data_IF_931258196661
#
_entry.id   IF_931258196661
#
_cell.length_a   1.000
_cell.length_b   1.000
_cell.length_c   1.000
_cell.angle_alpha   90.00
_cell.angle_beta   90.00
_cell.angle_gamma   90.00
#
_symmetry.space_group_name_H-M   'P 1'
#
loop_
_entity.id
_entity.type
_entity.pdbx_description
1 polymer ?
#
# COMPACT_ATOMS: atom_id res chain seq x y z
N UNK A 1 -10.97 12.34 -11.59
CA UNK A 1 -9.76 13.33 -10.88
C UNK A 1 -10.30 14.54 -11.60
N UNK A 2 -10.46 15.77 -10.65
CA UNK A 2 -10.61 16.77 -10.90
C UNK A 2 -9.38 17.80 -10.81
N UNK A 3 -8.78 18.35 -11.95
CA UNK A 3 -8.18 19.63 -11.41
C UNK A 3 -8.39 20.72 -11.24
N UNK A 4 -7.66 21.12 -10.57
CA UNK A 4 -7.80 22.47 -9.85
C UNK A 4 -7.39 23.78 -10.71
N UNK A 5 -7.69 25.01 -10.97
CA UNK A 5 -6.64 26.47 -11.17
C UNK A 5 -5.23 26.23 -10.40
N UNK A 6 -4.67 26.80 -11.59
CA UNK A 6 -3.22 27.18 -10.94
C UNK A 6 -3.01 27.89 -9.82
N UNK A 7 -2.35 27.32 -9.07
CA UNK A 7 -1.98 27.85 -7.44
C UNK A 7 -2.01 29.30 -7.23
N UNK A 8 -1.19 30.27 -8.51
CA UNK A 8 -0.92 31.77 -8.41
C UNK A 8 -2.70 31.87 -8.66
N UNK A 9 -3.48 31.43 -9.38
CA UNK A 9 -4.67 32.14 -9.29
C UNK A 9 -5.89 31.71 -8.43
N UNK A 10 -6.11 31.04 -7.67
CA UNK A 10 -6.55 30.38 -6.27
C UNK A 10 -6.12 30.87 -5.03
N UNK A 11 -6.87 31.67 -4.25
CA UNK A 11 -6.47 31.42 -2.72
C UNK A 11 -6.74 30.53 -1.75
N UNK A 12 -7.16 29.52 -2.55
CA UNK A 12 -7.11 28.01 -1.36
C UNK A 12 -6.53 26.70 -2.02
N UNK A 13 -5.87 26.16 -0.65
CA UNK A 13 -4.63 25.47 -1.36
C UNK A 13 -6.06 23.87 -1.32
N UNK A 14 -4.83 22.95 -2.13
CA UNK A 14 -5.50 21.64 -2.46
C UNK A 14 -6.42 20.90 -0.96
N UNK A 15 -5.87 21.06 0.07
CA UNK A 15 -5.72 20.40 1.72
C UNK A 15 -7.14 21.41 2.02
N UNK A 16 -6.78 22.58 1.99
CA UNK A 16 -8.42 23.13 2.09
C UNK A 16 -9.20 22.77 1.60
N UNK A 17 -9.24 22.47 0.26
CA UNK A 17 -10.73 22.38 -0.46
C UNK A 17 -11.33 21.31 -0.04
N UNK A 18 -10.19 20.32 0.04
CA UNK A 18 -10.64 18.82 0.83
C UNK A 18 -11.16 18.42 1.94
N UNK A 19 -10.62 19.46 2.74
CA UNK A 19 -10.81 19.28 3.72
C UNK A 19 -12.67 19.58 3.63
N UNK A 20 -12.72 20.86 3.24
CA UNK A 20 -14.15 21.19 3.36
C UNK A 20 -15.12 20.57 2.66
N UNK A 21 -14.91 19.96 1.63
CA UNK A 21 -15.34 18.73 0.92
C UNK A 21 -15.96 17.40 1.72
N UNK A 22 -14.79 17.14 2.27
CA UNK A 22 -14.63 15.63 3.04
C UNK A 22 -16.11 15.49 4.26
N UNK A 23 -16.44 16.66 4.62
CA UNK A 23 -17.80 16.31 5.46
C UNK A 23 -19.06 16.57 4.62
N UNK A 24 -18.85 17.05 3.48
CA UNK A 24 -20.15 17.30 2.26
C UNK A 24 -20.59 16.15 1.67
N UNK A 25 -19.17 15.09 1.39
CA UNK A 25 -19.70 14.03 0.80
C UNK A 25 -20.26 12.58 2.07
N UNK A 26 -19.63 12.93 2.92
CA UNK A 26 -20.45 11.95 4.01
C UNK A 26 -22.02 12.32 4.51
N UNK A 27 -22.39 13.82 3.93
CA UNK A 27 -23.78 13.27 3.36
C UNK A 27 -24.67 12.87 2.68
N UNK A 28 -24.23 11.78 1.83
CA UNK A 28 -24.83 10.85 0.96
C UNK A 28 -25.11 9.82 0.90
N UNK A 29 -26.17 9.09 1.38
CA UNK A 29 -26.60 8.07 1.91
C UNK A 29 -26.41 6.98 0.83
N UNK A 30 -25.94 7.49 0.15
CA UNK A 30 -26.23 5.97 -1.30
C UNK A 30 -24.72 5.75 -1.50
N UNK A 31 -23.62 6.45 -0.78
CA UNK A 31 -22.19 6.07 -1.61
C UNK A 31 -20.96 6.76 -0.44
N UNK A 32 -20.07 5.45 -0.16
CA UNK A 32 -19.41 6.45 0.67
C UNK A 32 -17.71 6.93 -0.55
N UNK A 33 -17.93 8.37 -0.75
CA UNK A 33 -17.11 8.94 -1.42
C UNK A 33 -15.96 9.87 -0.69
N UNK A 34 -14.59 9.69 -1.19
CA UNK A 34 -13.97 10.71 -0.55
C UNK A 34 -12.88 11.18 -0.97
N UNK A 35 -12.85 12.61 -0.90
CA UNK A 35 -11.68 13.57 -1.78
C UNK A 35 -10.26 13.26 -1.02
N UNK A 36 -9.55 12.64 -2.22
CA UNK A 36 -8.23 11.94 -1.87
C UNK A 36 -7.46 13.24 -2.78
N UNK A 37 -6.30 13.85 -2.44
CA UNK A 37 -4.52 14.49 -2.54
C UNK A 37 -3.73 12.74 -3.08
N UNK A 38 -3.60 12.85 -4.30
CA UNK A 38 -2.85 12.45 -4.95
C UNK A 38 -1.25 12.45 -4.03
N UNK A 39 -0.49 11.93 -3.41
CA UNK A 39 1.29 12.41 -2.97
C UNK A 39 1.81 12.95 -4.50
N UNK A 40 2.51 13.89 -4.52
CA UNK A 40 3.17 14.34 -4.84
C UNK A 40 4.65 13.56 -6.07
N UNK A 41 5.14 12.59 -5.15
CA UNK A 41 5.78 11.44 -5.66
C UNK A 41 5.18 9.88 -5.41
N UNK A 42 4.95 9.17 -6.11
CA UNK A 42 4.93 7.93 -5.68
C UNK A 42 4.02 7.74 -6.65
N UNK A 43 3.43 6.28 -7.07
CA UNK A 43 2.16 5.94 -7.38
C UNK A 43 0.85 5.93 -6.75
N UNK A 44 0.21 6.00 -7.08
CA UNK A 44 -0.97 5.28 -6.42
C UNK A 44 -1.95 6.27 -4.98
N UNK A 45 -2.81 5.47 -4.15
CA UNK A 45 -3.63 6.41 -3.33
C UNK A 45 -2.34 4.86 -1.77
N UNK A 46 -1.74 6.43 -1.94
CA UNK A 46 -0.46 5.43 -0.66
C UNK A 46 -1.32 5.96 0.51
N UNK A 47 -1.26 5.47 1.57
CA UNK A 47 -1.91 5.49 3.06
C UNK A 47 -0.10 5.96 3.89
N UNK A 48 -0.79 6.77 4.69
CA UNK A 48 0.73 7.04 5.11
C UNK A 48 1.31 5.92 6.01
N UNK A 49 0.46 4.64 6.10
CA UNK A 49 1.16 3.44 6.97
C UNK A 49 0.76 2.37 6.57
N UNK A 50 1.77 1.60 6.21
CA UNK A 50 1.44 0.18 5.50
C UNK A 50 2.22 -0.62 6.35
N UNK A 51 1.49 -1.87 6.89
CA UNK A 51 1.99 -3.07 7.18
C UNK A 51 1.37 -3.98 7.28
N UNK A 52 2.30 -4.99 6.36
CA UNK A 52 1.85 -6.55 5.89
C UNK A 52 1.91 -7.58 6.97
N UNK A 53 1.07 -8.32 7.45
CA UNK A 53 1.06 -9.44 7.99
C UNK A 53 1.11 -11.06 6.97
N UNK A 54 1.92 -10.94 6.68
CA UNK A 54 2.18 -12.72 5.93
C UNK A 54 2.73 -14.06 7.01
N UNK A 55 2.32 -14.97 6.41
CA UNK A 55 2.21 -16.31 7.05
C UNK A 55 2.66 -17.05 5.79
N UNK A 56 3.06 -17.90 5.75
CA UNK A 56 3.60 -19.16 4.84
C UNK A 56 2.50 -20.42 4.99
N UNK A 57 2.27 -20.49 6.02
CA UNK A 57 0.82 -21.79 6.49
C UNK A 57 -0.11 -21.56 7.13
N UNK A 58 -0.47 -20.07 7.29
CA UNK A 58 -1.54 -19.96 8.33
C UNK A 58 -3.07 -20.42 7.54
N UNK A 59 -3.70 -20.64 8.04
CA UNK A 59 -5.39 -20.77 7.84
C UNK A 59 -6.02 -19.49 7.70
N UNK A 60 -6.91 -19.09 6.88
CA UNK A 60 -7.49 -18.17 6.56
C UNK A 60 -8.39 -17.39 7.59
N UNK A 61 -9.03 -18.47 8.67
CA UNK A 61 -9.37 -17.87 9.96
C UNK A 61 -8.65 -17.32 11.04
N UNK A 62 -7.17 -17.94 11.15
CA UNK A 62 -6.11 -17.65 11.79
C UNK A 62 -5.51 -16.27 11.58
N UNK A 63 -5.32 -15.91 10.11
CA UNK A 63 -5.65 -14.31 9.20
C UNK A 63 -6.21 -13.61 9.33
N UNK A 64 -7.68 -13.92 9.33
CA UNK A 64 -8.64 -13.03 10.33
C UNK A 64 -8.69 -12.85 11.53
N UNK A 65 -8.74 -13.86 12.55
CA UNK A 65 -8.52 -13.57 13.72
C UNK A 65 -7.42 -12.80 14.21
N UNK A 66 -6.08 -12.87 13.65
CA UNK A 66 -4.83 -12.11 13.66
C UNK A 66 -5.10 -10.96 13.87
N UNK A 67 -5.57 -10.43 12.29
CA UNK A 67 -5.79 -9.40 11.50
C UNK A 67 -6.59 -8.05 12.63
N UNK A 68 -7.89 -9.06 12.98
CA UNK A 68 -8.92 -8.44 13.51
C UNK A 68 -8.43 -7.91 14.89
N UNK A 69 -7.60 -8.87 15.87
CA UNK A 69 -6.96 -8.30 17.24
C UNK A 69 -6.08 -7.13 17.06
N UNK A 70 -5.11 -7.27 15.84
CA UNK A 70 -4.64 -6.30 15.55
C UNK A 70 -5.08 -4.72 15.34
N UNK A 71 -6.32 -4.82 14.46
CA UNK A 71 -6.55 -3.64 14.12
C UNK A 71 -7.52 -2.94 15.19
N UNK A 72 -8.19 -3.98 16.31
CA UNK A 72 -8.96 -3.41 17.96
C UNK A 72 -8.08 -2.60 18.59
N UNK A 73 -6.21 -2.88 18.54
CA UNK A 73 -5.64 -2.34 19.50
C UNK A 73 -5.03 -1.03 18.76
N UNK A 74 -4.43 -1.45 17.40
CA UNK A 74 -4.19 -0.13 16.61
C UNK A 74 -5.03 0.80 16.12
N UNK A 75 -6.82 0.83 16.52
CA UNK A 75 -7.52 1.69 16.38
C UNK A 75 -7.33 2.47 17.58
N UNK A 76 -6.95 2.19 18.50
CA UNK A 76 -6.48 2.95 20.27
C UNK A 76 -5.53 4.20 20.20
N UNK A 77 -4.74 4.01 19.14
CA UNK A 77 -3.54 4.74 18.97
C UNK A 77 -3.96 6.05 18.81
N UNK A 78 -4.01 7.26 19.09
CA UNK A 78 -4.24 8.45 18.86
C UNK A 78 -3.55 9.33 17.62
N UNK A 79 -4.38 9.54 16.47
CA UNK A 79 -3.84 10.56 15.20
C UNK A 79 -2.90 9.20 14.08
N UNK A 80 -4.40 8.25 14.35
CA UNK A 80 -4.85 7.45 13.11
C UNK A 80 -5.75 7.60 12.73
N UNK A 81 -6.15 7.45 11.61
CA UNK A 81 -7.68 8.00 10.47
C UNK A 81 -7.95 7.08 9.74
N UNK A 82 -8.70 6.59 8.90
CA UNK A 82 -8.79 5.34 8.34
C UNK A 82 -8.12 3.88 8.56
N UNK A 83 -7.77 3.55 9.31
CA UNK A 83 -7.85 2.74 9.47
C UNK A 83 -8.52 1.37 9.00
N UNK A 84 -7.55 0.27 7.99
CA UNK A 84 -8.64 -0.48 7.11
C UNK A 84 -7.50 -1.89 7.30
N UNK A 85 -7.90 -2.46 6.31
CA UNK A 85 -7.34 -4.09 6.05
C UNK A 85 -8.05 -4.56 4.77
N UNK A 86 -6.95 -4.80 3.61
CA UNK A 86 -7.84 -5.57 2.68
C UNK A 86 -7.95 -7.04 2.34
N UNK A 87 -8.06 -7.58 3.71
CA UNK A 87 -8.42 -8.44 4.07
C UNK A 87 -9.83 -8.64 4.83
N UNK A 88 -10.74 -8.83 3.52
CA UNK A 88 -12.27 -8.71 3.61
C UNK A 88 -12.89 -10.02 3.95
N UNK A 89 -13.45 -10.81 4.60
CA UNK A 89 -14.64 -11.97 4.59
C UNK A 89 -15.53 -11.54 4.89
N UNK A 90 -15.79 -10.92 3.81
CA UNK A 90 -17.76 -10.68 3.84
C UNK A 90 -18.39 -10.73 2.58
N UNK A 91 -18.00 -11.71 1.76
CA UNK A 91 -18.16 -11.82 0.54
C UNK A 91 -19.18 -13.36 0.27
N UNK A 92 -20.44 -12.65 -0.16
CA UNK A 92 -21.30 -14.35 -0.19
C UNK A 92 -20.91 -14.60 -1.61
N UNK A 93 -20.65 -15.81 -0.99
CA UNK A 93 -20.07 -17.02 -1.88
C UNK A 93 -21.05 -18.43 -1.65
N UNK A 94 -21.59 -19.18 -2.82
CA UNK A 94 -21.80 -20.44 -2.97
C UNK A 94 -20.76 -21.41 -2.98
N UNK A 95 -20.24 -22.51 -1.98
CA UNK A 95 -19.47 -23.20 -1.96
C UNK A 95 -20.29 -25.00 -2.62
N UNK A 96 -19.35 -25.34 -4.09
CA UNK A 96 -20.27 -26.17 -4.43
C UNK A 96 -19.31 -27.38 -4.53
N UNK A 97 -20.53 -28.15 -3.39
CA UNK A 97 -20.21 -29.81 -3.16
C UNK A 97 -20.27 -30.66 -4.12
N UNK A 98 -19.24 -31.37 -4.70
CA UNK A 98 -19.20 -32.45 -5.83
C UNK A 98 -19.50 -33.78 -4.64
N UNK A 99 -20.77 -34.15 -5.14
CA UNK A 99 -21.00 -35.85 -4.70
C UNK A 99 -20.03 -36.58 -5.92
N UNK A 100 -18.97 -37.06 -5.89
CA UNK A 100 -18.16 -37.81 -6.66
C UNK A 100 -18.48 -39.18 -6.45
N UNK A 101 -19.08 -39.86 -5.73
CA UNK A 101 -19.50 -41.14 -5.88
C UNK A 101 -21.09 -41.16 -6.46
N UNK A 102 -21.18 -40.67 -6.11
CA UNK A 102 -23.06 -40.35 -7.06
C UNK A 102 -22.72 -40.57 -8.44
N UNK A 103 -21.76 -38.86 -8.63
CA UNK A 103 -21.58 -39.45 -10.41
C UNK A 103 -20.57 -40.16 -10.76
N UNK A 104 -20.03 -40.99 -10.07
CA UNK A 104 -19.24 -41.94 -10.91
C UNK A 104 -20.46 -43.36 -11.34
N UNK A 105 -21.40 -43.80 -10.13
CA UNK A 105 -22.41 -44.40 -10.24
C UNK A 105 -23.10 -44.34 -11.40
N UNK A 106 -23.66 -42.64 -11.50
CA UNK A 106 -24.15 -42.60 -12.78
C UNK A 106 -23.51 -42.22 -14.19
N UNK A 107 -22.21 -42.48 -14.23
CA UNK A 107 -21.60 -41.80 -14.96
C UNK A 107 -21.44 -40.98 -15.71
N UNK A 108 -21.33 -39.44 -14.54
CA UNK A 108 -21.34 -38.32 -14.87
C UNK A 108 -19.99 -38.22 -14.88
N UNK A 109 -19.20 -37.46 -15.64
CA UNK A 109 -17.81 -37.05 -15.23
C UNK A 109 -17.75 -35.79 -14.88
N UNK A 110 -16.74 -35.57 -13.80
CA UNK A 110 -16.64 -34.70 -12.84
C UNK A 110 -16.26 -33.07 -13.46
N UNK A 111 -15.82 -33.38 -14.98
CA UNK A 111 -14.87 -32.72 -15.72
C UNK A 111 -16.68 -32.12 -16.53
N UNK A 112 -17.45 -32.75 -17.25
CA UNK A 112 -18.60 -32.11 -17.53
C UNK A 112 -19.38 -31.30 -16.76
N UNK A 113 -19.82 -31.63 -15.14
CA UNK A 113 -20.23 -30.64 -14.02
C UNK A 113 -19.07 -29.08 -14.69
N UNK A 114 -17.87 -29.53 -14.06
CA UNK A 114 -16.96 -28.65 -13.75
C UNK A 114 -17.27 -27.46 -15.01
N UNK A 115 -17.00 -27.61 -16.54
CA UNK A 115 -17.14 -27.06 -17.56
C UNK A 115 -18.68 -26.46 -17.98
N UNK A 116 -19.93 -27.07 -17.32
CA UNK A 116 -21.22 -26.66 -17.45
C UNK A 116 -21.29 -25.35 -16.76
N UNK A 117 -20.49 -25.56 -15.30
CA UNK A 117 -20.86 -24.15 -14.95
C UNK A 117 -20.21 -23.30 -15.10
N UNK A 118 -18.65 -23.99 -15.64
CA UNK A 118 -18.14 -21.94 -15.95
C UNK A 118 -18.61 -21.75 -17.00
N UNK A 119 -19.23 -22.23 -18.52
CA UNK A 119 -20.17 -21.68 -19.55
C UNK A 119 -20.87 -21.53 -19.09
N UNK A 120 -21.84 -21.81 -17.83
CA UNK A 120 -23.38 -21.09 -17.98
C UNK A 120 -23.32 -20.12 -16.54
N UNK A 121 -22.50 -20.36 -15.88
CA UNK A 121 -23.10 -19.73 -14.61
C UNK A 121 -21.69 -18.75 -14.68
N UNK A 122 -20.59 -18.98 -14.28
CA UNK A 122 -19.67 -17.88 -14.82
C UNK A 122 -19.18 -17.06 -15.56
N UNK A 123 -19.45 -17.34 -16.58
CA UNK A 123 -19.51 -16.59 -18.22
C UNK A 123 -18.67 -16.74 -18.60
N UNK A 124 -17.42 -17.67 -19.07
CA UNK A 124 -16.43 -17.94 -19.28
C UNK A 124 -16.52 -17.95 -20.75
N UNK A 125 -15.15 -17.85 -21.69
CA UNK A 125 -15.42 -18.04 -22.81
C UNK A 125 -15.57 -19.35 -23.55
N UNK A 126 -16.39 -20.03 -24.26
CA UNK A 126 -16.97 -21.05 -25.03
C UNK A 126 -15.88 -21.20 -26.06
N UNK A 127 -15.94 -20.20 -26.64
CA UNK A 127 -15.05 -20.26 -27.80
C UNK A 127 -14.63 -18.80 -28.44
N UNK A 128 -13.98 -18.80 -29.53
CA UNK A 128 -13.66 -17.33 -30.07
C UNK A 128 -13.61 -17.92 -31.56
N UNK A 129 -14.19 -16.57 -31.93
CA UNK A 129 -13.91 -16.39 -33.73
C UNK A 129 -13.59 -14.89 -33.96
N UNK A 130 -13.10 -15.26 -35.20
CA UNK A 130 -12.19 -14.22 -36.15
C UNK A 130 -12.93 -13.50 -36.55
N UNK A 131 -12.96 -12.17 -36.71
CA UNK A 131 -13.83 -11.38 -37.76
C UNK A 131 -13.44 -10.13 -38.32
N UNK A 132 -12.50 -10.08 -39.32
CA UNK A 132 -12.10 -8.48 -39.94
C UNK A 132 -10.66 -8.57 -38.83
N UNK A 133 -10.02 -9.39 -38.99
CA UNK A 133 -8.69 -9.18 -38.57
C UNK A 133 -8.93 -9.12 -36.82
N UNK A 134 -9.56 -9.13 -35.90
CA UNK A 134 -10.15 -9.22 -34.48
C UNK A 134 -10.60 -10.41 -34.00
N UNK A 135 -10.35 -10.90 -32.79
CA UNK A 135 -10.97 -11.83 -32.07
C UNK A 135 -11.79 -11.20 -31.13
N UNK A 136 -12.57 -12.07 -31.08
CA UNK A 136 -13.49 -12.56 -30.55
C UNK A 136 -14.25 -13.30 -29.27
N UNK A 137 -14.06 -13.20 -28.24
CA UNK A 137 -14.86 -14.18 -27.37
C UNK A 137 -16.13 -14.71 -27.29
N UNK A 138 -16.56 -15.89 -27.82
CA UNK A 138 -18.15 -16.58 -27.37
C UNK A 138 -18.46 -16.77 -26.37
N UNK A 139 -18.90 -15.73 -25.52
CA UNK A 139 -19.56 -16.13 -24.36
C UNK A 139 -21.08 -16.45 -24.03
N UNK A 140 -21.29 -17.75 -23.61
CA UNK A 140 -22.26 -18.40 -23.66
C UNK A 140 -22.62 -18.37 -22.07
N UNK A 141 -23.69 -18.01 -21.77
CA UNK A 141 -24.29 -17.94 -19.99
C UNK A 141 -25.83 -17.93 -20.37
N UNK A 142 -26.69 -18.39 -19.29
CA UNK A 142 -28.10 -19.23 -19.06
C UNK A 142 -28.51 -17.70 -18.67
N UNK A 143 -29.76 -17.53 -19.03
CA UNK A 143 -30.45 -16.04 -18.73
C UNK A 143 -30.67 -16.02 -16.93
N UNK A 144 -30.51 -14.63 -17.40
CA UNK A 144 -30.63 -13.90 -15.87
C UNK A 144 -31.55 -14.94 -14.48
N UNK A 145 -32.54 -14.98 -14.91
CA UNK A 145 -33.39 -15.58 -14.67
C UNK A 145 -33.18 -16.77 -13.84
N UNK A 146 -32.29 -17.76 -14.18
CA UNK A 146 -32.08 -18.72 -13.79
C UNK A 146 -30.78 -19.58 -13.75
N UNK A 147 -30.04 -17.78 -13.08
CA UNK A 147 -28.93 -17.54 -12.07
C UNK A 147 -28.55 -17.19 -11.19
N UNK A 148 -29.93 -16.47 -11.20
CA UNK A 148 -29.64 -15.62 -9.77
C UNK A 148 -30.08 -16.01 -8.38
N UNK A 149 -30.97 -17.34 -8.39
CA UNK A 149 -31.26 -18.02 -6.62
C UNK A 149 -30.37 -18.96 -7.20
N UNK A 150 -29.21 -19.69 -5.72
CA UNK A 150 -28.89 -21.06 -5.61
C UNK A 150 -29.76 -22.13 -6.25
N UNK A 151 -30.34 -21.91 -5.83
CA UNK A 151 -32.02 -23.42 -6.20
C UNK A 151 -32.41 -23.42 -7.49
N UNK A 152 -31.84 -22.65 -8.19
CA UNK A 152 -32.01 -22.73 -9.89
C UNK A 152 -30.71 -23.29 -10.74
N UNK A 153 -29.38 -23.67 -10.00
CA UNK A 153 -28.31 -24.59 -10.10
C UNK A 153 -28.75 -25.83 -10.21
N UNK A 154 -30.03 -26.11 -9.70
CA UNK A 154 -30.43 -27.61 -9.79
C UNK A 154 -30.93 -28.12 -11.32
N UNK A 155 -31.37 -27.12 -11.63
CA UNK A 155 -32.46 -27.28 -13.19
C UNK A 155 -31.28 -27.41 -14.06
N UNK A 156 -30.19 -27.12 -13.93
CA UNK A 156 -28.98 -27.31 -14.89
C UNK A 156 -29.15 -28.97 -15.51
N UNK A 157 -29.08 -29.22 -16.39
CA UNK A 157 -28.51 -30.52 -16.82
C UNK A 157 -27.16 -31.08 -17.68
N UNK A 158 -26.66 -31.90 -16.44
CA UNK A 158 -25.20 -32.27 -17.27
C UNK A 158 -25.55 -33.79 -18.17
N UNK A 159 -24.80 -33.78 -18.95
CA UNK A 159 -25.15 -35.27 -20.19
C UNK A 159 -24.02 -36.43 -19.07
N UNK A 160 -24.42 -37.20 -19.10
CA UNK A 160 -23.82 -38.46 -18.64
C UNK A 160 -23.14 -39.64 -19.59
N UNK A 161 -22.40 -40.41 -19.46
CA UNK A 161 -21.87 -41.18 -20.53
C UNK A 161 -22.64 -41.88 -20.99
N UNK A 162 -23.57 -42.29 -20.82
CA UNK A 162 -24.84 -43.05 -21.83
C UNK A 162 -25.53 -41.94 -22.60
N UNK A 163 -25.79 -40.71 -22.43
CA UNK A 163 -26.36 -40.01 -23.48
C UNK A 163 -27.64 -39.40 -21.98
N UNK A 164 -27.55 -40.00 -21.20
CA UNK A 164 -28.65 -39.35 -20.35
C UNK A 164 -28.72 -37.89 -19.48
N UNK A 165 -29.60 -37.34 -19.20
CA UNK A 165 -29.47 -35.92 -18.77
C UNK A 165 -29.66 -36.05 -17.21
N UNK A 166 -28.75 -35.50 -16.60
CA UNK A 166 -28.59 -35.77 -15.07
C UNK A 166 -29.05 -33.99 -14.54
N UNK A 167 -30.13 -34.37 -13.73
CA UNK A 167 -29.83 -32.73 -13.06
C UNK A 167 -29.10 -32.38 -12.27
N UNK A 168 -28.27 -31.32 -12.15
CA UNK A 168 -26.92 -30.99 -11.34
C UNK A 168 -27.17 -31.22 -9.74
N UNK A 169 -28.78 -30.59 -9.47
CA UNK A 169 -28.68 -30.69 -7.72
C UNK A 169 -28.63 -32.28 -7.38
N UNK A 170 -28.79 -33.35 -8.42
CA UNK A 170 -28.38 -34.94 -7.87
C UNK A 170 -27.04 -34.76 -7.47
N UNK A 171 -25.85 -33.90 -7.87
CA UNK A 171 -24.47 -34.20 -8.54
C UNK A 171 -23.68 -33.25 -7.33
N UNK A 172 -24.68 -31.91 -7.23
CA UNK A 172 -23.80 -30.88 -6.41
C UNK A 172 -24.82 -30.32 -5.56
N UNK A 173 -24.31 -30.22 -4.07
CA UNK A 173 -25.00 -29.34 -3.01
C UNK A 173 -23.93 -28.01 -2.97
N UNK A 174 -25.32 -27.09 -3.05
CA UNK A 174 -24.65 -25.32 -3.05
C UNK A 174 -25.04 -25.14 -1.10
N UNK A 175 -23.63 -24.71 -0.56
CA UNK A 175 -23.72 -24.33 0.47
C UNK A 175 -23.23 -22.90 0.37
N UNK A 176 -24.61 -22.06 1.21
CA UNK A 176 -24.16 -20.59 1.40
C UNK A 176 -22.69 -20.77 2.50
N UNK A 177 -22.04 -19.96 1.79
CA UNK A 177 -20.81 -19.37 2.88
C UNK A 177 -20.51 -17.94 2.61
N UNK A 178 -19.45 -17.38 3.38
CA UNK A 178 -19.06 -15.76 3.32
C UNK A 178 -17.06 -16.90 3.04
N UNK A 179 -16.57 -15.53 2.25
CA UNK A 179 -15.26 -16.21 1.90
C UNK A 179 -14.59 -14.75 1.57
N UNK A 180 -13.22 -14.50 1.41
CA UNK A 180 -12.61 -13.49 1.22
C UNK A 180 -12.84 -12.89 -0.35
N UNK A 181 -13.13 -11.63 -0.70
CA UNK A 181 -13.40 -11.48 -2.43
C UNK A 181 -11.94 -11.36 -2.43
N UNK A 182 -10.67 -11.47 -2.11
CA UNK A 182 -9.09 -11.27 -2.82
C UNK A 182 -8.11 -11.76 -1.87
N UNK A 183 -7.32 -13.29 -2.36
CA UNK A 183 -6.44 -13.35 -1.20
C UNK A 183 -5.11 -12.83 -1.62
N UNK A 184 -4.72 -11.44 -1.06
CA UNK A 184 -2.93 -10.71 -1.50
C UNK A 184 -2.36 -11.97 -1.22
N UNK A 185 -0.95 -11.83 -1.73
CA UNK A 185 0.28 -12.53 -1.23
C UNK A 185 1.41 -11.40 -1.44
N UNK A 186 2.32 -11.61 -0.56
CA UNK A 186 3.57 -10.83 -0.71
C UNK A 186 4.87 -11.40 -0.29
N UNK A 187 5.91 -11.97 -1.42
CA UNK A 187 7.39 -12.54 -1.12
C UNK A 187 6.66 -13.98 -1.26
N UNK A 188 5.94 -14.09 -2.04
CA UNK A 188 5.11 -15.85 -2.18
C UNK A 188 4.25 -16.53 -0.61
N UNK A 189 4.22 -15.71 0.08
CA UNK A 189 3.00 -16.12 1.35
C UNK A 189 2.18 -15.37 1.44
N UNK A 190 1.07 -16.32 1.83
CA UNK A 190 -0.46 -15.20 2.23
C UNK A 190 -0.16 -13.48 3.11
N UNK A 191 -0.79 -13.17 2.82
CA UNK A 191 -0.67 -11.97 3.01
C UNK A 191 -2.06 -10.86 3.92
N UNK A 192 -1.93 -9.99 4.73
CA UNK A 192 -2.98 -8.94 5.19
C UNK A 192 -2.37 -7.77 5.18
N UNK A 193 -2.94 -6.78 4.08
CA UNK A 193 -2.41 -5.56 4.52
C UNK A 193 -3.01 -4.16 5.41
N UNK A 194 -2.51 -4.16 6.30
CA UNK A 194 -3.16 -2.86 7.26
C UNK A 194 -2.63 -1.89 7.15
N UNK A 195 -3.57 -0.75 6.36
CA UNK A 195 -3.79 0.80 6.17
C UNK A 195 -4.03 1.66 6.75
N UNK A 196 -3.19 3.35 7.08
CA UNK A 196 -3.71 4.06 8.07
C UNK A 196 -2.95 5.53 7.62
N UNK A 197 -4.09 6.22 7.64
CA UNK A 197 -3.75 7.31 7.45
C UNK A 197 -3.43 8.64 8.61
N UNK A 198 -2.03 9.09 8.66
CA UNK A 198 -1.84 10.40 9.75
C UNK A 198 -2.89 11.29 10.04
N UNK A 199 -3.48 11.48 10.89
CA UNK A 199 -4.69 12.51 11.30
C UNK A 199 -3.39 14.27 11.53
N UNK A 200 -3.98 15.27 10.96
CA UNK A 200 -3.59 16.58 11.00
C UNK A 200 -2.38 16.69 12.40
N UNK A 201 -1.31 16.85 12.49
CA UNK A 201 -0.16 17.23 13.78
C UNK A 201 0.43 15.86 14.22
N UNK A 202 0.37 14.07 13.58
CA UNK A 202 0.98 13.10 13.82
C UNK A 202 1.65 13.41 12.75
N UNK A 203 2.86 12.20 13.60
CA UNK A 203 4.21 12.01 12.40
C UNK A 203 4.47 10.74 12.27
N UNK A 204 4.68 10.22 11.14
CA UNK A 204 5.03 8.88 10.70
C UNK A 204 6.25 8.41 11.91
N UNK A 205 7.22 9.10 12.04
CA UNK A 205 8.39 8.72 13.20
C UNK A 205 7.75 8.11 14.50
N UNK A 206 6.42 8.94 15.11
CA UNK A 206 6.48 8.60 16.20
C UNK A 206 5.49 7.50 16.42
N UNK A 207 4.37 7.56 15.15
CA UNK A 207 2.94 6.58 15.07
C UNK A 207 3.78 5.01 14.95
N UNK A 208 4.79 5.26 13.71
CA UNK A 208 4.91 4.20 12.72
C UNK A 208 5.69 2.74 13.91
N UNK A 209 6.61 3.76 14.83
CA UNK A 209 6.97 2.23 15.65
C UNK A 209 5.96 1.59 16.79
N UNK A 210 5.12 2.52 17.02
CA UNK A 210 3.63 2.07 17.90
C UNK A 210 3.12 1.03 17.07
N UNK A 211 2.64 1.46 16.21
CA UNK A 211 1.76 0.20 14.99
C UNK A 211 2.58 -0.88 15.22
N UNK A 212 4.06 -0.74 14.78
CA UNK A 212 4.56 -1.93 15.11
C UNK A 212 4.88 -3.00 16.27
N UNK A 213 5.08 -2.07 17.43
CA UNK A 213 4.92 -2.98 18.69
C UNK A 213 3.75 -3.45 18.86
N UNK A 214 2.67 -3.06 18.75
CA UNK A 214 1.37 -3.65 18.73
C UNK A 214 1.27 -4.46 17.69
N UNK A 215 1.83 -4.37 16.56
CA UNK A 215 1.43 -5.99 15.59
C UNK A 215 2.51 -6.70 16.16
N UNK A 216 4.03 -6.92 16.72
CA UNK A 216 4.95 -7.79 17.24
C UNK A 216 3.79 -7.97 18.42
N UNK A 217 3.34 -8.03 19.04
CA UNK A 217 3.04 -8.13 20.30
C UNK A 217 1.73 -9.04 20.06
N UNK A 218 1.00 -8.61 18.62
CA UNK A 218 -0.63 -9.69 18.57
C UNK A 218 -0.32 -10.75 18.19
N UNK A 219 1.01 -10.56 16.75
CA UNK A 219 1.01 -11.46 15.77
C UNK A 219 1.44 -12.64 16.44
N UNK A 220 1.08 -14.36 15.87
CA UNK A 220 1.12 -15.03 16.36
C UNK A 220 1.86 -15.66 15.71
N UNK A 221 2.45 -16.98 16.32
CA UNK A 221 3.72 -17.52 16.20
C UNK A 221 3.63 -18.28 14.72
N UNK A 222 4.67 -18.02 14.07
CA UNK A 222 4.76 -18.79 12.39
C UNK A 222 4.06 -17.43 11.49
N UNK A 223 3.89 -16.41 11.94
CA UNK A 223 3.27 -15.23 11.13
C UNK A 223 4.84 -14.12 11.49
N UNK A 224 4.84 -13.06 9.81
CA UNK A 224 6.06 -12.38 10.26
C UNK A 224 5.51 -10.93 9.66
N UNK A 225 6.36 -9.72 9.73
CA UNK A 225 6.03 -8.64 9.45
C UNK A 225 6.99 -8.25 8.10
N UNK A 226 6.17 -6.86 7.36
CA UNK A 226 7.07 -6.28 6.67
C UNK A 226 6.44 -4.83 6.24
N UNK A 227 6.97 -3.94 5.81
CA UNK A 227 6.57 -2.55 5.93
C UNK A 227 6.18 -2.63 4.46
N UNK A 228 5.53 -1.63 3.78
CA UNK A 228 5.42 -1.44 2.01
C UNK A 228 4.95 -0.19 1.78
N UNK A 229 4.96 0.12 0.69
CA UNK A 229 4.66 1.78 0.42
C UNK A 229 5.66 2.93 1.47
N UNK A 230 5.21 4.28 1.79
CA UNK A 230 5.98 5.14 2.38
C UNK A 230 6.26 4.91 3.35
N UNK A 231 5.76 4.02 4.35
CA UNK A 231 6.33 3.33 5.84
C UNK A 231 7.47 2.57 5.37
N UNK A 232 8.12 1.73 4.31
CA UNK A 232 9.15 1.40 3.91
C UNK A 232 10.39 2.24 3.48
N UNK A 233 9.85 2.97 2.75
CA UNK A 233 10.40 4.23 2.38
C UNK A 233 11.31 5.11 3.28
N UNK A 234 10.43 5.52 4.06
CA UNK A 234 10.72 6.30 5.56
C UNK A 234 11.73 5.17 6.04
N UNK A 235 11.46 3.89 6.54
CA UNK A 235 12.38 3.21 7.56
C UNK A 235 13.61 3.14 6.45
N UNK A 236 13.81 2.93 4.93
CA UNK A 236 14.92 2.55 4.43
C UNK A 236 15.82 3.57 4.53
N UNK A 237 15.01 4.91 3.89
CA UNK A 237 15.70 6.30 3.87
C UNK A 237 16.25 6.11 4.92
N UNK A 238 15.70 6.22 6.15
CA UNK A 238 16.28 7.22 7.31
C UNK A 238 17.84 6.54 7.88
N UNK A 239 17.93 5.05 7.71
CA UNK A 239 19.17 4.35 7.82
C UNK A 239 19.72 5.19 6.72
N UNK A 240 19.80 4.96 5.64
CA UNK A 240 20.55 5.38 4.28
C UNK A 240 21.54 6.55 4.84
N UNK A 241 20.75 7.53 5.44
CA UNK A 241 20.63 9.04 4.85
C UNK A 241 21.90 9.27 6.01
N UNK A 242 22.04 8.78 7.28
CA UNK A 242 22.77 8.79 7.95
C UNK A 242 23.95 8.38 8.25
N UNK A 243 24.14 7.65 7.08
CA UNK A 243 25.61 6.61 6.28
C UNK A 243 26.29 7.64 5.40
N UNK A 244 25.22 8.23 4.40
CA UNK A 244 25.20 9.11 3.44
C UNK A 244 25.74 10.39 3.69
N UNK A 245 25.28 10.70 4.50
CA UNK A 245 25.82 12.26 5.17
C UNK A 245 27.32 11.80 5.99
N UNK A 246 27.57 10.87 6.82
CA UNK A 246 28.60 10.96 7.26
C UNK A 246 29.96 10.73 6.13
N UNK A 247 29.77 9.57 4.98
CA UNK A 247 30.21 9.78 3.98
C UNK A 247 30.93 11.08 3.31
N UNK A 248 29.87 11.76 3.11
CA UNK A 248 29.85 12.95 2.57
C UNK A 248 30.53 13.94 3.14
N UNK A 249 30.57 13.71 4.25
CA UNK A 249 31.18 14.55 5.20
C UNK A 249 32.70 14.48 5.39
N UNK A 250 33.13 12.74 4.91
CA UNK A 250 34.43 12.42 5.24
C UNK A 250 34.85 12.72 3.63
N UNK A 251 34.06 12.71 3.08
CA UNK A 251 35.13 13.48 1.36
C UNK A 251 35.18 14.69 1.33
N UNK A 252 34.16 15.55 1.81
CA UNK A 252 33.97 16.75 1.79
C UNK A 252 35.74 17.40 2.50
N UNK A 253 36.00 16.56 3.81
CA UNK A 253 37.00 16.96 4.56
C UNK A 253 38.02 16.59 3.84
N UNK A 254 38.32 16.03 3.42
CA UNK A 254 39.49 15.09 2.39
C UNK A 254 39.54 16.09 1.56
N UNK A 255 38.69 15.83 0.62
CA UNK A 255 38.76 17.49 -0.55
C UNK A 255 39.18 18.46 0.13
N UNK A 256 38.76 19.20 0.96
CA UNK A 256 39.31 20.03 1.49
C UNK A 256 40.60 20.18 2.28
N UNK A 257 40.92 19.16 2.50
CA UNK A 257 42.46 19.13 3.25
C UNK A 257 43.62 18.79 2.17
N UNK A 258 43.14 18.00 0.51
CA UNK A 258 44.20 18.32 0.02
C UNK A 258 43.81 19.81 -0.97
N UNK A 259 43.13 20.68 -1.11
CA UNK A 259 42.65 22.14 -1.76
C UNK A 259 43.41 23.09 -0.58
N UNK A 260 43.70 22.71 0.68
CA UNK A 260 44.27 23.47 1.41
C UNK A 260 45.50 23.40 1.91
N UNK A 261 46.19 22.32 1.45
CA UNK A 261 46.98 21.54 1.91
C UNK A 261 47.19 21.82 3.34
N UNK A 262 45.86 21.40 4.07
CA UNK A 262 46.69 21.58 5.75
C UNK A 262 45.17 20.91 6.31
N UNK A 263 45.28 20.05 7.53
CA UNK A 263 44.27 19.65 8.26
C UNK A 263 43.47 20.38 9.30
N UNK A 264 43.85 21.96 9.27
CA UNK A 264 42.79 22.62 10.62
C UNK A 264 41.84 23.34 9.90
N UNK A 265 42.31 23.90 8.21
CA UNK A 265 41.47 25.09 7.76
C UNK A 265 40.34 24.02 7.37
N UNK A 266 40.21 23.21 7.03
CA UNK A 266 39.08 22.00 6.69
C UNK A 266 37.78 22.04 7.89
N UNK A 267 38.66 21.81 8.99
CA UNK A 267 37.64 21.71 10.46
C UNK A 267 37.08 22.91 10.37
N UNK A 268 37.70 23.94 10.05
CA UNK A 268 37.12 25.59 10.29
C UNK A 268 36.03 25.52 9.48
N UNK A 269 36.23 24.98 8.63
CA UNK A 269 34.94 25.28 7.18
C UNK A 269 33.85 24.64 7.42
N UNK A 270 34.04 23.52 8.02
CA UNK A 270 33.00 21.98 8.53
C UNK A 270 32.53 22.16 10.15
N UNK A 271 32.54 23.45 10.70
CA UNK A 271 32.13 24.05 12.01
C UNK A 271 31.12 24.63 11.55
N UNK A 272 30.73 25.24 10.24
CA UNK A 272 29.54 26.06 9.67
C UNK A 272 28.38 24.65 9.72
N UNK A 273 28.79 23.64 9.34
CA UNK A 273 27.72 22.12 8.99
C UNK A 273 27.04 22.11 10.65
N UNK A 274 27.33 21.89 11.63
CA UNK A 274 26.54 21.75 13.06
C UNK A 274 25.55 23.24 13.10
N UNK A 275 26.09 24.29 12.81
CA UNK A 275 25.21 25.84 12.89
C UNK A 275 24.26 25.55 11.76
N UNK A 276 24.43 25.45 10.54
CA UNK A 276 23.46 25.15 9.44
C UNK A 276 22.44 24.03 9.90
N UNK A 277 22.67 22.73 10.33
CA UNK A 277 21.92 21.69 10.64
C UNK A 277 21.19 22.18 12.04
N UNK A 278 21.44 23.09 13.03
CA UNK A 278 20.35 23.45 13.89
C UNK A 278 19.60 24.40 13.09
N UNK A 279 19.84 25.36 13.08
CA UNK A 279 19.69 26.56 12.07
C UNK A 279 18.12 25.71 11.11
N UNK A 280 18.60 24.77 10.27
CA UNK A 280 17.27 24.19 9.40
C UNK A 280 16.73 23.35 10.32
N UNK A 281 17.05 22.58 11.67
CA UNK A 281 16.03 21.98 12.37
C UNK A 281 15.28 23.16 13.10
N UNK A 282 15.64 24.13 13.71
CA UNK A 282 14.80 25.28 14.58
C UNK A 282 13.77 25.81 13.15
N UNK A 283 14.14 26.11 12.24
CA UNK A 283 13.41 26.63 11.37
C UNK A 283 11.84 25.54 10.92
N UNK A 284 12.37 24.44 10.56
CA UNK A 284 11.52 23.40 10.69
C UNK A 284 10.31 23.61 11.84
N UNK A 285 11.12 23.69 13.45
CA UNK A 285 10.41 23.01 14.23
C UNK A 285 9.35 24.77 14.61
N UNK A 286 9.54 25.72 13.97
CA UNK A 286 9.70 26.96 13.87
C UNK A 286 8.08 27.34 13.01
N UNK A 287 8.46 26.69 11.98
CA UNK A 287 7.27 26.34 10.78
C UNK A 287 6.14 25.36 10.88
N UNK A 288 6.45 24.35 11.86
CA UNK A 288 5.42 23.60 12.74
C UNK A 288 5.53 22.45 11.58
N UNK A 289 6.27 22.18 10.56
CA UNK A 289 6.60 21.32 9.69
C UNK A 289 7.46 20.29 10.47
N UNK A 290 7.28 18.95 10.10
CA UNK A 290 7.46 17.71 10.30
C UNK A 290 9.02 17.51 9.50
N UNK A 291 10.04 16.33 10.19
CA UNK A 291 11.31 15.44 9.40
C UNK A 291 10.47 14.93 8.54
N UNK A 292 10.22 14.42 6.74
CA UNK A 292 9.88 14.12 6.08
C UNK A 292 11.47 13.94 5.28
N UNK A 293 11.05 12.93 4.23
CA UNK A 293 11.69 12.97 2.55
C UNK A 293 12.16 14.26 2.45
N UNK A 294 11.25 15.22 2.16
CA UNK A 294 11.92 16.39 1.47
C UNK A 294 12.78 17.35 2.58
N UNK A 295 12.07 17.40 3.82
CA UNK A 295 13.09 17.97 4.50
C UNK A 295 14.71 17.82 4.26
N UNK A 296 14.85 16.48 4.61
CA UNK A 296 15.78 15.89 4.34
C UNK A 296 16.71 16.37 3.59
N UNK A 297 16.23 15.97 2.22
CA UNK A 297 16.96 16.48 0.96
C UNK A 297 17.26 17.99 0.99
N UNK A 298 16.17 18.83 1.78
CA UNK A 298 16.55 20.40 1.91
C UNK A 298 17.35 20.57 2.51
N UNK A 299 17.75 19.74 3.53
CA UNK A 299 18.99 19.74 4.91
C UNK A 299 20.61 19.25 4.26
N UNK A 300 20.65 18.50 3.65
CA UNK A 300 21.77 18.04 2.86
C UNK A 300 22.33 19.07 1.65
N UNK A 301 20.83 19.80 0.87
CA UNK A 301 21.02 20.56 -0.10
C UNK A 301 21.70 21.74 0.96
N UNK A 302 20.80 22.39 1.57
CA UNK A 302 21.61 23.19 2.57
C UNK A 302 23.01 23.26 3.27
N UNK A 303 23.55 22.24 3.48
CA UNK A 303 24.47 21.99 4.12
C UNK A 303 25.42 21.64 2.98
N UNK A 304 25.34 21.73 1.40
CA UNK A 304 26.04 22.14 0.36
C UNK A 304 26.30 23.44 -0.20
N UNK A 305 25.14 23.79 0.53
CA UNK A 305 25.11 25.67 0.15
C UNK A 305 26.51 26.48 1.29
N UNK A 306 26.21 26.14 2.27
CA UNK A 306 26.77 26.88 3.41
C UNK A 306 27.89 26.12 3.59
N UNK A 307 28.32 25.36 3.18
CA UNK A 307 30.20 24.68 3.16
C UNK A 307 30.47 25.56 1.93
N UNK A 308 30.00 25.49 1.02
CA UNK A 308 30.40 26.45 -0.19
C UNK A 308 30.69 28.18 -0.02
N UNK A 309 29.61 28.18 0.77
CA UNK A 309 29.63 30.17 1.48
C UNK A 309 31.35 30.09 2.73
N UNK A 310 31.36 29.07 3.19
CA UNK A 310 32.46 28.88 4.59
C UNK A 310 33.86 28.94 3.61
N UNK A 311 33.95 27.89 2.97
CA UNK A 311 35.46 27.34 1.73
C UNK A 311 35.78 29.31 1.44
N UNK A 312 34.53 30.33 0.46
CA UNK A 312 35.28 31.47 0.27
C UNK A 312 35.58 32.37 1.28
N UNK A 313 34.94 32.11 2.07
CA UNK A 313 35.10 32.70 3.68
C UNK A 313 36.55 32.71 4.31
N UNK A 314 36.79 31.28 4.47
CA UNK A 314 37.80 30.96 4.77
C UNK A 314 39.46 31.16 4.11
N UNK A 315 39.02 31.03 2.51
CA UNK A 315 39.91 31.21 1.24
C UNK A 315 40.15 32.63 1.65
N UNK A 316 39.14 33.78 1.40
CA UNK A 316 39.11 35.30 1.23
C UNK A 316 40.53 35.30 2.60
N UNK A 317 39.87 35.37 3.68
CA UNK A 317 40.39 35.20 5.06
C UNK A 317 42.20 35.13 5.19
N UNK A 318 42.10 34.14 4.66
CA UNK A 318 43.82 33.34 4.71
C UNK A 318 45.06 34.21 3.23
N UNK A 319 44.00 34.68 2.43
CA UNK A 319 44.62 35.69 1.00
C UNK A 319 44.96 36.97 1.79
N UNK A 320 43.96 37.65 2.58
CA UNK A 320 44.16 38.64 3.71
C UNK A 320 45.32 38.92 4.41
N UNK A 321 45.71 37.37 4.88
CA UNK A 321 46.00 37.42 6.28
C UNK A 321 47.81 36.96 5.64
N UNK A 322 48.15 36.43 4.47
CA UNK A 322 49.04 36.40 3.46
C UNK A 322 49.61 37.77 3.11
N UNK A 323 48.71 38.88 2.83
CA UNK A 323 48.95 39.79 2.57
C UNK A 323 49.04 41.15 3.21
N UNK A 324 49.20 41.02 4.83
CA UNK A 324 49.76 41.05 5.67
C UNK A 324 48.67 41.73 6.54
#
# INVERSE_FOLDING_TARGET
>A
FTRLHPWETRDRSQQEIVADLFPRFFGIPQALVFPINPPSLGQGRSSDIHVIVKSPSAALEEFRVATEAILARVRQIPGLVNLDSDLRIENPQLDLRFDRERAADIGVPVSSVAESLRLLVSQGPADDFVLRNKQYDVVTALATRYRSVPDQLGEIHVRARDGSMVPMATLVEAVPAIGPASLHHFDLQRSATLTANLAPGATLGETLPRVMEIVEEEIPRGFGTALGGISREFVESSGAIFLTFGIALIVIYLVLAAQFESFVHPLTVMFSVPLASLGALGGLALSGNTMNLYSQIGIILLLGLVTKNSILLVDFANQERARG
#
